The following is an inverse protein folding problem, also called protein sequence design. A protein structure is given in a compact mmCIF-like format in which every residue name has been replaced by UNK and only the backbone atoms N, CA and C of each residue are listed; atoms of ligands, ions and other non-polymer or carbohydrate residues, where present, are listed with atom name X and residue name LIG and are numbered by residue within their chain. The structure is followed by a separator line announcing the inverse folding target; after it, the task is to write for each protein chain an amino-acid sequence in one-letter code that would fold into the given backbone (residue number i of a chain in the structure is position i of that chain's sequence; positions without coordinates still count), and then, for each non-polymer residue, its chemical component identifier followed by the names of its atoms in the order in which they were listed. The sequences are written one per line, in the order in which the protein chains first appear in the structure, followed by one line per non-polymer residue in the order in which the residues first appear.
data_IF_987674259833
#
_entry.id   IF_987674259833
#
_cell.length_a   1.000
_cell.length_b   1.000
_cell.length_c   1.000
_cell.angle_alpha   90.00
_cell.angle_beta   90.00
_cell.angle_gamma   90.00
#
_symmetry.space_group_name_H-M   'P 1'
#
loop_
_entity.id
_entity.type
_entity.pdbx_description
1 polymer ?
#
# COMPACT_ATOMS: atom_id res chain seq x y z
N UNK A 1 20.22 3.54 -23.98
CA UNK A 1 19.18 2.73 -24.20
C UNK A 1 18.13 3.35 -22.86
N UNK A 2 16.62 3.47 -22.67
CA UNK A 2 16.12 3.37 -21.24
C UNK A 2 16.12 2.18 -21.05
N UNK A 3 16.26 1.75 -19.37
CA UNK A 3 16.26 0.41 -19.16
C UNK A 3 14.45 0.01 -18.66
N UNK A 4 14.56 -1.08 -18.57
CA UNK A 4 13.22 -1.62 -18.94
C UNK A 4 12.88 -2.01 -17.12
N UNK A 5 12.15 -1.29 -16.75
CA UNK A 5 11.09 -1.95 -15.41
C UNK A 5 9.72 -2.48 -15.87
N UNK A 6 9.63 -3.22 -15.06
CA UNK A 6 8.07 -4.12 -15.11
C UNK A 6 6.99 -3.48 -13.60
N UNK A 7 5.79 -3.28 -13.53
CA UNK A 7 4.71 -3.29 -12.64
C UNK A 7 3.96 -3.95 -12.51
N UNK A 8 4.23 -4.79 -11.41
CA UNK A 8 2.35 -5.78 -11.91
C UNK A 8 1.62 -5.13 -10.93
N UNK A 9 0.27 -4.91 -11.21
CA UNK A 9 -0.31 -4.24 -10.11
C UNK A 9 -0.34 -2.76 -10.27
N UNK A 10 -1.52 -2.13 -10.94
CA UNK A 10 -2.04 -0.85 -12.07
C UNK A 10 -2.87 -0.06 -10.60
N UNK A 11 -3.36 -0.91 -9.41
CA UNK A 11 -4.02 -0.39 -8.30
C UNK A 11 -3.91 1.28 -8.07
N UNK A 12 -4.21 1.48 -6.76
CA UNK A 12 -4.21 3.19 -6.56
C UNK A 12 -3.04 3.17 -6.08
N UNK A 13 -2.02 2.53 -5.87
CA UNK A 13 -0.54 3.19 -5.68
C UNK A 13 0.46 2.66 -7.40
N UNK A 14 0.17 1.53 -7.62
CA UNK A 14 0.99 1.00 -8.95
C UNK A 14 0.63 1.64 -10.09
N UNK A 15 -0.51 2.43 -10.48
CA UNK A 15 -0.15 3.17 -11.71
C UNK A 15 0.37 4.12 -11.67
N UNK A 16 0.69 5.54 -10.06
CA UNK A 16 0.86 6.26 -9.79
C UNK A 16 2.58 6.21 -9.96
N UNK A 17 3.18 5.13 -9.19
CA UNK A 17 4.12 4.22 -9.70
C UNK A 17 4.57 4.30 -10.96
N UNK A 18 3.56 3.82 -11.94
CA UNK A 18 4.42 3.60 -13.34
C UNK A 18 4.30 4.67 -13.74
N UNK A 19 3.67 5.69 -13.92
CA UNK A 19 4.11 7.06 -14.26
C UNK A 19 5.10 7.65 -13.67
N UNK A 20 5.31 7.60 -12.72
CA UNK A 20 6.28 8.40 -12.19
C UNK A 20 7.63 7.64 -12.41
N UNK A 21 8.09 6.21 -13.01
CA UNK A 21 8.97 5.92 -13.81
C UNK A 21 9.00 6.29 -15.27
N UNK A 22 7.73 6.14 -15.98
CA UNK A 22 7.51 6.89 -17.33
C UNK A 22 8.13 8.46 -17.23
N UNK A 23 8.07 9.12 -16.53
CA UNK A 23 8.32 10.31 -16.06
C UNK A 23 9.88 10.60 -15.99
N UNK A 24 10.60 9.77 -15.26
CA UNK A 24 11.59 9.68 -15.10
C UNK A 24 12.74 8.99 -15.86
N UNK A 25 11.85 8.36 -17.17
CA UNK A 25 13.02 7.41 -18.52
C UNK A 25 13.19 6.85 -18.36
N UNK A 26 12.22 5.61 -17.69
CA UNK A 26 12.26 4.08 -17.87
C UNK A 26 11.07 3.81 -19.15
N UNK A 27 11.57 2.70 -19.64
CA UNK A 27 10.76 2.09 -20.20
C UNK A 27 9.95 1.09 -19.62
N UNK A 28 8.69 1.49 -19.06
CA UNK A 28 7.82 0.55 -17.85
C UNK A 28 6.93 -0.14 -18.63
N UNK A 29 7.11 -1.70 -18.58
CA UNK A 29 6.27 -2.80 -18.78
C UNK A 29 5.19 -2.90 -17.38
N UNK A 30 3.95 -2.90 -18.39
CA UNK A 30 2.71 -3.21 -17.04
C UNK A 30 2.15 -4.49 -17.02
N UNK A 31 1.31 -5.01 -15.80
CA UNK A 31 0.53 -6.07 -16.30
C UNK A 31 -0.39 -5.70 -14.69
N UNK A 32 -1.95 -6.14 -15.21
CA UNK A 32 -2.87 -6.01 -14.26
C UNK A 32 -3.81 -6.71 -15.09
N UNK A 33 -4.79 -7.22 -13.80
CA UNK A 33 -5.92 -8.02 -14.02
C UNK A 33 -6.96 -7.65 -14.98
N UNK A 34 -7.28 -5.53 -15.05
CA UNK A 34 -7.90 -4.50 -15.35
C UNK A 34 -7.40 -4.25 -16.93
N UNK A 35 -8.00 -4.92 -18.17
CA UNK A 35 -7.56 -4.36 -19.33
C UNK A 35 -7.62 -2.84 -19.39
N UNK A 36 -8.95 -2.18 -18.86
CA UNK A 36 -8.80 -0.66 -19.47
C UNK A 36 -7.87 0.29 -18.96
N UNK A 37 -7.89 -0.33 -17.19
CA UNK A 37 -6.36 0.28 -16.87
C UNK A 37 -4.84 -0.02 -17.72
N UNK A 38 -4.95 -0.85 -18.02
CA UNK A 38 -3.78 -1.58 -18.96
C UNK A 38 -3.67 -1.07 -20.09
N UNK A 39 -5.26 -0.89 -21.05
CA UNK A 39 -5.03 0.29 -22.38
C UNK A 39 -4.62 1.94 -21.97
N UNK A 40 -5.36 2.07 -20.87
CA UNK A 40 -5.09 3.26 -20.38
C UNK A 40 -3.25 3.75 -20.40
N UNK A 41 -3.20 3.16 -19.67
CA UNK A 41 -1.59 3.24 -19.49
C UNK A 41 -0.95 2.93 -20.41
N UNK A 42 -0.90 2.03 -21.34
CA UNK A 42 -0.68 2.04 -22.46
C UNK A 42 -0.69 3.10 -23.53
N UNK A 43 -1.49 3.71 -23.62
CA UNK A 43 -1.98 5.40 -24.42
C UNK A 43 -1.13 6.23 -24.17
N UNK A 44 -0.47 6.31 -22.59
CA UNK A 44 0.17 7.21 -21.84
C UNK A 44 1.96 6.59 -22.63
N UNK A 45 1.93 5.96 -23.03
CA UNK A 45 3.22 5.51 -23.91
C UNK A 45 4.18 4.28 -22.46
N UNK A 46 3.14 3.79 -21.67
CA UNK A 46 3.66 2.57 -21.45
C UNK A 46 3.80 1.21 -22.55
N UNK A 47 4.03 -0.01 -21.64
CA UNK A 47 4.17 -1.36 -22.41
C UNK A 47 3.36 -2.19 -22.15
N UNK A 48 1.99 -2.52 -22.42
CA UNK A 48 0.93 -3.55 -21.63
C UNK A 48 1.50 -4.66 -22.20
N UNK A 49 1.64 -5.85 -20.81
CA UNK A 49 1.90 -6.97 -21.21
C UNK A 49 0.86 -7.63 -20.68
N UNK A 50 0.53 -9.24 -21.50
CA UNK A 50 -0.77 -10.13 -21.20
C UNK A 50 -0.22 -10.73 -19.75
N UNK A 51 0.52 -10.90 -19.38
CA UNK A 51 0.65 -11.86 -18.31
C UNK A 51 2.43 -11.43 -17.30
N UNK A 52 2.44 -11.74 -15.94
CA UNK A 52 3.88 -11.24 -15.27
C UNK A 52 4.99 -12.08 -15.99
N UNK A 53 4.71 -13.57 -16.78
CA UNK A 53 5.72 -13.79 -17.09
C UNK A 53 6.32 -13.19 -18.26
N UNK A 54 5.53 -12.22 -19.60
CA UNK A 54 5.70 -11.85 -20.34
C UNK A 54 6.92 -10.86 -19.99
N UNK A 55 6.03 -9.65 -19.05
CA UNK A 55 6.48 -8.71 -18.45
C UNK A 55 8.12 -9.07 -17.82
N UNK A 56 8.45 -10.03 -17.08
CA UNK A 56 9.35 -10.31 -16.39
C UNK A 56 10.40 -10.66 -17.44
N UNK A 57 9.68 -11.35 -18.62
CA UNK A 57 11.32 -11.69 -19.78
C UNK A 57 11.62 -10.59 -19.99
N UNK A 58 11.27 -9.33 -20.21
CA UNK A 58 11.72 -8.03 -20.83
C UNK A 58 11.96 -7.04 -19.79
N UNK A 59 12.07 -7.05 -18.28
CA UNK A 59 12.50 -6.51 -17.39
C UNK A 59 13.47 -7.00 -16.39
N UNK A 60 14.49 -6.28 -16.04
CA UNK A 60 15.52 -6.24 -15.43
C UNK A 60 15.31 -6.02 -14.21
N UNK A 61 14.23 -5.27 -13.51
CA UNK A 61 14.12 -4.75 -12.49
C UNK A 61 12.05 -4.99 -12.62
N UNK A 62 11.92 -5.50 -11.37
CA UNK A 62 10.30 -5.91 -11.66
C UNK A 62 9.21 -5.27 -9.84
N UNK A 63 8.78 -4.46 -10.50
CA UNK A 63 7.86 -4.24 -9.03
C UNK A 63 6.56 -4.73 -9.00
N UNK A 64 6.12 -5.32 -7.77
CA UNK A 64 4.84 -5.83 -7.27
C UNK A 64 4.21 -4.89 -6.62
N UNK A 65 3.12 -4.59 -6.98
CA UNK A 65 2.05 -3.25 -6.04
C UNK A 65 0.91 -4.54 -6.23
N UNK A 66 0.80 -4.91 -5.41
CA UNK A 66 -0.50 -5.77 -5.33
C UNK A 66 -0.89 -6.13 -3.95
N UNK A 67 -2.29 -6.57 -3.79
CA UNK A 67 -3.05 -6.30 -2.66
C UNK A 67 -2.42 -7.03 -1.20
N UNK A 68 -1.84 -8.18 -1.82
CA UNK A 68 -2.06 -9.74 -0.48
C UNK A 68 -0.92 -10.38 -0.73
N UNK A 69 -0.76 -11.20 0.22
CA UNK A 69 0.70 -12.13 -0.27
C UNK A 69 -0.04 -13.21 -1.37
N UNK A 70 -0.85 -13.32 -1.38
CA UNK A 70 -1.73 -14.14 -2.25
C UNK A 70 -1.56 -14.18 -3.72
N UNK A 71 -1.47 -12.76 -4.14
CA UNK A 71 -1.62 -12.15 -5.46
C UNK A 71 -0.14 -11.96 -5.35
N UNK A 72 0.68 -11.91 -4.55
CA UNK A 72 1.91 -11.54 -4.62
C UNK A 72 2.60 -12.84 -5.02
N UNK A 73 2.27 -14.68 -4.10
CA UNK A 73 2.40 -15.76 -4.96
C UNK A 73 2.06 -15.85 -6.16
N UNK A 74 0.67 -15.83 -6.58
CA UNK A 74 0.48 -15.93 -8.11
C UNK A 74 0.99 -15.01 -9.22
N UNK A 75 1.41 -13.47 -8.91
CA UNK A 75 1.97 -12.86 -9.47
C UNK A 75 3.90 -12.98 -9.77
N UNK A 76 4.12 -13.91 -8.64
CA UNK A 76 5.86 -13.98 -9.44
C UNK A 76 5.68 -15.84 -9.37
N UNK A 77 4.91 -16.58 -8.96
CA UNK A 77 5.01 -17.69 -8.69
C UNK A 77 4.07 -18.77 -9.49
N UNK A 78 3.26 -18.16 -9.91
CA UNK A 78 1.95 -19.07 -10.47
C UNK A 78 2.54 -19.69 -11.85
N UNK A 79 1.41 -20.38 -12.30
CA UNK A 79 1.46 -20.46 -14.12
C UNK A 79 2.28 -19.59 -14.62
N UNK A 80 2.04 -18.28 -14.79
CA UNK A 80 2.19 -17.33 -15.57
C UNK A 80 2.88 -16.52 -15.42
N UNK A 81 3.82 -16.25 -14.15
CA UNK A 81 4.43 -15.46 -12.63
C UNK A 81 5.88 -15.16 -13.48
N UNK A 82 6.27 -14.39 -13.19
CA UNK A 82 7.51 -13.57 -13.28
C UNK A 82 8.40 -13.87 -13.26
N UNK A 83 9.14 -14.46 -12.19
CA UNK A 83 10.17 -15.06 -11.64
C UNK A 83 10.80 -16.02 -12.55
N UNK A 84 9.96 -16.68 -12.98
CA UNK A 84 10.10 -18.15 -14.00
C UNK A 84 11.34 -17.57 -15.46
N UNK A 85 10.63 -16.67 -15.80
CA UNK A 85 10.81 -15.45 -17.09
C UNK A 85 12.30 -14.48 -17.19
N UNK A 86 12.28 -13.94 -15.76
CA UNK A 86 12.95 -12.88 -14.96
C UNK A 86 14.70 -13.88 -15.52
N UNK A 87 15.53 -12.90 -16.08
CA UNK A 87 16.82 -13.04 -16.02
C UNK A 87 17.48 -13.39 -14.71
N UNK A 88 18.59 -14.16 -14.84
CA UNK A 88 19.49 -13.80 -13.93
C UNK A 88 19.88 -12.96 -13.21
N UNK A 89 19.80 -12.81 -12.13
CA UNK A 89 21.04 -11.52 -11.21
C UNK A 89 19.84 -10.42 -11.34
N UNK A 90 18.33 -10.69 -11.73
CA UNK A 90 16.90 -9.17 -11.82
C UNK A 90 16.40 -9.41 -10.42
N UNK A 91 15.99 -8.16 -10.42
CA UNK A 91 15.61 -7.49 -9.11
C UNK A 91 13.89 -7.74 -9.01
N UNK A 92 13.49 -8.41 -8.10
CA UNK A 92 11.97 -7.85 -7.23
C UNK A 92 11.98 -6.87 -6.40
N UNK A 93 11.15 -6.11 -6.87
CA UNK A 93 10.79 -5.20 -5.72
C UNK A 93 9.72 -5.49 -5.14
N UNK A 94 9.24 -6.52 -4.02
CA UNK A 94 8.20 -6.47 -3.23
C UNK A 94 7.57 -5.43 -2.35
N UNK A 95 6.47 -4.64 -2.87
CA UNK A 95 5.93 -3.72 -2.37
C UNK A 95 4.63 -4.06 -1.63
N UNK A 96 3.80 -4.89 -2.01
CA UNK A 96 2.90 -5.52 -0.96
C UNK A 96 3.12 -5.42 0.38
N UNK A 97 1.73 -4.82 1.07
CA UNK A 97 2.05 -5.43 2.70
C UNK A 97 1.86 -6.56 3.18
N UNK A 98 2.28 -7.47 3.76
CA UNK A 98 2.52 -8.42 4.02
C UNK A 98 3.19 -9.33 5.46
N UNK A 99 2.77 -10.48 5.67
CA UNK A 99 3.73 -10.66 6.98
C UNK A 99 5.00 -10.59 6.90
N UNK A 100 6.05 -10.56 8.22
CA UNK A 100 7.22 -10.41 7.63
C UNK A 100 8.04 -11.18 7.67
N UNK A 101 7.46 -12.60 8.15
CA UNK A 101 7.38 -14.45 8.09
C UNK A 101 7.40 -14.56 5.92
N UNK A 102 6.37 -13.95 5.74
CA UNK A 102 6.01 -14.26 4.47
C UNK A 102 7.03 -13.46 3.78
N UNK A 103 7.16 -12.30 3.77
CA UNK A 103 8.73 -11.80 3.52
C UNK A 103 10.12 -12.43 2.85
N UNK A 104 10.15 -13.06 4.12
CA UNK A 104 11.59 -13.99 4.74
C UNK A 104 11.29 -15.13 3.42
N UNK A 105 10.20 -15.78 3.25
CA UNK A 105 10.33 -16.34 2.30
C UNK A 105 10.17 -16.65 1.58
N UNK A 106 9.22 -15.33 1.04
CA UNK A 106 9.30 -15.08 -0.40
C UNK A 106 10.62 -14.39 -1.14
N UNK A 107 11.97 -13.40 -0.47
CA UNK A 107 12.88 -13.58 -0.52
C UNK A 107 14.13 -14.27 -0.56
N UNK A 108 13.88 -15.65 0.15
CA UNK A 108 14.80 -16.82 0.16
C UNK A 108 14.12 -17.77 -1.13
N UNK A 109 12.93 -17.66 -1.72
CA UNK A 109 12.83 -18.34 -2.75
C UNK A 109 12.94 -17.81 -4.09
N UNK A 110 13.05 -16.61 -4.27
CA UNK A 110 13.66 -15.48 -5.12
C UNK A 110 14.66 -15.53 -5.49
N UNK A 111 15.50 -15.68 -4.26
CA UNK A 111 17.30 -16.23 -4.10
C UNK A 111 17.60 -17.38 -4.91
N UNK A 112 16.27 -18.19 -4.53
CA UNK A 112 17.06 -19.53 -5.09
C UNK A 112 16.76 -19.90 -6.28
N UNK A 113 15.90 -18.65 -7.24
CA UNK A 113 15.41 -18.55 -8.30
C UNK A 113 16.63 -17.91 -9.31
N UNK A 114 18.03 -17.45 -8.74
CA UNK A 114 19.21 -16.75 -9.29
C UNK A 114 18.85 -15.60 -9.55
N UNK A 115 17.80 -14.72 -8.69
CA UNK A 115 17.43 -13.52 -8.33
C UNK A 115 17.12 -12.45 -7.06
N UNK A 116 17.40 -11.46 -7.57
CA UNK A 116 17.41 -10.50 -5.69
C UNK A 116 16.32 -10.18 -5.36
N UNK A 117 15.75 -9.62 -4.36
CA UNK A 117 14.58 -9.36 -3.38
C UNK A 117 15.16 -7.90 -2.92
N UNK A 118 13.89 -6.74 -3.24
CA UNK A 118 13.75 -5.86 -2.04
C UNK A 118 13.01 -6.57 -1.25
N UNK A 119 12.28 -6.34 0.29
CA UNK A 119 11.46 -6.54 0.57
C UNK A 119 10.98 -4.69 0.67
N UNK A 120 10.23 -4.33 0.25
CA UNK A 120 9.91 -2.40 0.01
C UNK A 120 8.47 -1.80 0.36
N UNK A 121 7.83 -2.42 1.05
CA UNK A 121 6.56 -1.98 1.60
C UNK A 121 6.88 -0.69 1.32
N UNK A 122 5.32 0.49 0.85
CA UNK A 122 5.23 1.77 0.53
C UNK A 122 4.34 2.41 1.59
N UNK A 123 4.14 3.84 2.15
CA UNK A 123 3.47 4.52 2.22
C UNK A 123 3.66 6.11 1.82
N UNK A 124 1.96 6.76 2.15
CA UNK A 124 2.44 8.08 0.88
C UNK A 124 0.26 7.98 0.07
N UNK A 125 0.12 7.19 -0.02
CA UNK A 125 -0.70 7.34 -0.78
C UNK A 125 -0.91 7.30 -2.25
N UNK A 126 -2.04 7.35 -2.91
CA UNK A 126 -1.96 7.47 -4.28
C UNK A 126 -1.51 8.51 -4.89
N UNK A 127 -1.67 9.53 -4.05
CA UNK A 127 -1.55 11.08 -4.35
C UNK A 127 0.87 10.99 -4.16
N UNK A 128 1.22 11.03 -3.74
CA UNK A 128 2.88 10.31 -3.29
C UNK A 128 3.37 9.46 -4.29
N UNK A 129 2.30 8.83 -4.79
CA UNK A 129 2.81 7.87 -5.77
C UNK A 129 2.79 8.30 -6.71
N UNK A 130 2.04 8.65 -7.35
CA UNK A 130 1.93 9.67 -8.52
C UNK A 130 2.84 10.77 -8.56
N UNK A 131 3.23 11.59 -7.80
CA UNK A 131 4.71 12.41 -7.72
C UNK A 131 5.92 11.94 -7.63
N UNK A 132 5.98 10.38 -7.23
CA UNK A 132 7.20 9.76 -6.92
C UNK A 132 7.78 10.22 -5.59
N UNK A 133 7.04 10.53 -4.60
CA UNK A 133 7.44 11.38 -3.36
C UNK A 133 7.03 10.17 -2.20
N UNK A 134 6.67 9.27 -2.32
CA UNK A 134 6.31 7.96 -1.59
C UNK A 134 7.76 7.96 -0.42
N UNK A 135 7.01 7.34 0.37
CA UNK A 135 8.13 6.90 1.77
C UNK A 135 8.17 5.49 1.57
N UNK A 136 9.61 4.91 1.02
CA UNK A 136 9.17 3.24 0.97
C UNK A 136 10.49 2.99 2.58
N UNK A 137 9.83 1.52 2.81
CA UNK A 137 10.57 1.20 4.26
C UNK A 137 11.46 -0.02 3.48
N UNK A 138 12.72 -0.45 3.63
CA UNK A 138 13.39 -1.41 2.51
C UNK A 138 14.36 -1.96 3.20
N UNK A 139 14.04 -3.39 2.83
CA UNK A 139 15.33 -4.10 3.55
C UNK A 139 15.63 -5.22 2.47
N UNK A 140 16.98 -5.53 2.69
CA UNK A 140 17.58 -6.59 1.63
C UNK A 140 19.38 -6.43 0.95
N UNK A 141 19.58 -6.92 0.82
CA UNK A 141 21.07 -7.63 0.39
C UNK A 141 21.26 -6.39 -0.33
N UNK A 142 22.71 -5.68 -0.43
CA UNK A 142 23.45 -4.56 -0.88
C UNK A 142 23.42 -4.61 -2.40
N UNK A 143 23.42 -5.84 -3.18
CA UNK A 143 23.58 -6.25 -4.09
C UNK A 143 22.46 -5.78 -5.06
N UNK A 144 20.88 -5.82 -4.42
CA UNK A 144 19.64 -5.80 -4.84
C UNK A 144 19.26 -4.50 -4.90
N UNK A 145 19.78 -3.62 -3.76
CA UNK A 145 20.10 -1.69 -4.15
C UNK A 145 20.69 -1.13 -5.27
N UNK A 146 21.77 -2.01 -5.42
CA UNK A 146 23.21 -1.66 -6.48
C UNK A 146 22.24 -1.70 -7.50
N UNK A 147 21.71 -2.57 -7.64
CA UNK A 147 21.07 -2.58 -9.32
C UNK A 147 19.65 -2.25 -9.87
N UNK A 148 19.02 -1.43 -8.38
CA UNK A 148 17.58 -0.96 -8.73
C UNK A 148 17.81 0.28 -7.98
N UNK A 149 18.97 1.36 -7.57
CA UNK A 149 19.09 3.06 -6.72
C UNK A 149 18.43 3.35 -7.71
N UNK A 150 18.09 3.66 -9.25
CA UNK A 150 17.58 4.43 -10.31
C UNK A 150 16.19 4.12 -9.93
N UNK A 151 15.48 2.75 -9.38
CA UNK A 151 14.10 2.55 -9.66
C UNK A 151 13.95 3.18 -8.35
N UNK A 152 14.58 2.97 -7.16
CA UNK A 152 14.02 3.58 -6.09
C UNK A 152 13.80 4.72 -6.07
N UNK A 153 14.98 5.67 -6.72
CA UNK A 153 15.11 7.07 -6.57
C UNK A 153 13.91 7.76 -7.39
N UNK A 154 13.17 7.14 -8.70
CA UNK A 154 12.08 7.46 -9.05
C UNK A 154 10.75 7.27 -8.64
N UNK A 155 10.76 6.36 -7.86
CA UNK A 155 9.63 6.05 -7.53
C UNK A 155 9.32 6.61 -5.81
N UNK A 156 10.02 6.72 -5.18
CA UNK A 156 10.07 7.75 -3.74
C UNK A 156 11.08 8.97 -3.73
N UNK A 157 10.44 9.57 -2.89
CA UNK A 157 11.38 11.06 -1.92
C UNK A 157 11.84 10.48 -0.97
N UNK A 158 11.76 9.59 -0.04
CA UNK A 158 12.65 8.68 0.55
C UNK A 158 12.76 7.41 0.71
N UNK A 159 13.86 7.07 0.76
CA UNK A 159 14.12 5.29 1.04
C UNK A 159 14.97 5.20 1.97
N UNK A 160 14.06 4.29 3.18
CA UNK A 160 14.76 3.72 4.26
C UNK A 160 15.08 2.62 4.56
N UNK A 161 16.45 2.19 4.52
CA UNK A 161 17.67 0.97 3.97
C UNK A 161 17.73 0.85 5.35
N UNK A 162 17.10 -0.16 6.05
CA UNK A 162 16.72 -0.89 7.28
C UNK A 162 17.25 -2.43 7.75
N UNK A 163 17.88 -2.12 7.12
CA UNK A 163 18.62 -3.94 7.07
C UNK A 163 19.15 -4.74 6.14
N UNK A 164 19.87 -5.63 6.51
CA UNK A 164 20.19 -6.58 4.72
C UNK A 164 19.41 -7.62 4.55
N UNK A 165 18.39 -8.13 5.72
CA UNK A 165 17.71 -8.80 5.57
C UNK A 165 16.51 -8.72 5.47
N UNK A 166 15.62 -9.66 4.46
CA UNK A 166 14.31 -9.36 4.21
C UNK A 166 13.23 -9.10 5.37
N UNK A 167 11.95 -8.97 5.33
CA UNK A 167 11.04 -9.26 6.75
C UNK A 167 11.50 -7.68 7.27
N UNK A 168 12.13 -7.17 7.42
CA UNK A 168 12.69 -5.65 8.62
C UNK A 168 11.56 -4.35 8.18
N UNK A 169 11.85 -4.71 6.56
CA UNK A 169 11.04 -3.46 5.69
C UNK A 169 9.06 -3.89 6.36
N UNK A 170 9.31 -4.63 6.09
CA UNK A 170 7.43 -5.13 6.37
C UNK A 170 7.41 -5.37 7.88
N UNK A 171 8.25 -5.57 8.58
CA UNK A 171 8.16 -5.22 10.15
C UNK A 171 7.89 -3.56 10.51
N UNK A 172 8.63 -3.25 10.00
CA UNK A 172 8.36 -1.58 10.00
C UNK A 172 7.26 -1.02 9.11
N UNK A 173 6.74 -1.52 8.40
CA UNK A 173 5.43 -1.41 7.93
C UNK A 173 4.11 -2.02 8.33
N UNK A 174 3.83 -2.61 9.28
CA UNK A 174 2.83 -3.33 9.71
C UNK A 174 3.00 -2.29 10.99
N UNK A 175 4.19 -2.15 11.62
CA UNK A 175 4.06 -1.10 12.91
C UNK A 175 3.22 0.06 12.34
N UNK A 176 3.56 0.52 11.23
CA UNK A 176 2.91 1.95 10.45
C UNK A 176 1.98 1.43 10.07
N UNK A 177 1.52 0.37 9.90
CA UNK A 177 -0.12 0.26 9.47
C UNK A 177 -1.21 0.01 10.63
N UNK A 178 -0.22 -0.28 12.06
CA UNK A 178 -0.85 -0.10 13.41
C UNK A 178 -1.49 1.33 13.99
N UNK A 179 -0.49 2.22 14.09
CA UNK A 179 -0.65 3.63 14.33
C UNK A 179 -1.74 4.42 12.99
N UNK A 180 -1.58 3.51 11.71
CA UNK A 180 -2.56 4.23 10.79
C UNK A 180 -4.31 3.87 10.86
N UNK A 181 -4.10 2.61 11.11
CA UNK A 181 -5.58 2.01 11.49
C UNK A 181 -6.44 2.81 12.64
N UNK A 182 -5.41 2.91 13.62
CA UNK A 182 -6.03 3.11 15.21
C UNK A 182 -6.01 4.32 14.80
N UNK A 183 -5.23 5.34 14.44
CA UNK A 183 -5.66 7.03 14.08
C UNK A 183 -7.08 7.16 13.10
N UNK A 184 -7.21 6.38 12.45
CA UNK A 184 -8.43 6.35 11.49
C UNK A 184 -10.03 5.90 12.48
N UNK A 185 -9.58 4.72 13.45
CA UNK A 185 -10.49 4.75 14.00
C UNK A 185 -10.81 5.75 15.22
N UNK A 186 -9.47 6.20 15.76
CA UNK A 186 -9.97 7.02 16.59
C UNK A 186 -10.50 8.45 16.09
N UNK A 187 -9.82 9.14 14.99
CA UNK A 187 -10.53 9.73 14.25
C UNK A 187 -12.25 9.92 14.08
N UNK A 188 -12.52 8.97 13.32
CA UNK A 188 -13.69 8.48 13.24
C UNK A 188 -14.47 8.59 14.60
N UNK A 189 -14.10 8.24 15.49
CA UNK A 189 -14.99 8.33 16.88
C UNK A 189 -15.18 9.40 17.47
N UNK A 190 -13.95 10.18 17.37
CA UNK A 190 -13.76 11.90 17.57
C UNK A 190 -15.08 12.72 17.23
N UNK A 191 -15.03 12.60 15.61
CA UNK A 191 -15.81 12.80 14.51
C UNK A 191 -17.17 12.79 14.93
N UNK A 192 -17.41 11.52 15.16
CA UNK A 192 -18.91 10.81 15.35
C UNK A 192 -19.52 11.44 17.25
N UNK A 193 -18.64 11.59 17.43
CA UNK A 193 -19.40 12.05 19.13
C UNK A 193 -19.38 13.96 19.05
N UNK A 194 -18.42 13.98 18.44
CA UNK A 194 -18.84 15.67 17.72
C UNK A 194 -19.95 15.58 17.21
N UNK A 195 -19.97 15.00 16.35
CA UNK A 195 -21.80 15.46 15.61
C UNK A 195 -22.39 14.86 16.58
N UNK A 196 -22.38 14.52 17.66
CA UNK A 196 -23.67 13.70 18.04
C UNK A 196 -23.71 14.85 19.32
N UNK A 197 -23.08 15.61 19.79
CA UNK A 197 -23.13 16.73 20.60
C UNK A 197 -23.32 17.92 20.12
N UNK A 198 -23.78 17.98 19.01
CA UNK A 198 -24.09 19.12 18.08
C UNK A 198 -22.93 20.18 17.78
N UNK A 199 -21.61 19.55 17.52
CA UNK A 199 -20.56 20.83 17.21
C UNK A 199 -20.30 20.47 15.91
N UNK A 200 -20.10 21.76 14.63
CA UNK A 200 -20.03 22.15 13.36
C UNK A 200 -18.83 20.71 13.41
N UNK A 201 -18.89 19.97 12.18
CA UNK A 201 -17.94 19.24 11.70
C UNK A 201 -16.71 20.10 11.07
N UNK A 202 -16.87 21.29 10.50
CA UNK A 202 -16.22 21.87 10.02
C UNK A 202 -15.14 22.86 10.68
N UNK A 203 -15.55 23.21 12.08
CA UNK A 203 -14.86 23.54 12.60
C UNK A 203 -14.09 23.00 13.85
N UNK A 204 -14.36 21.92 14.31
CA UNK A 204 -14.26 20.68 14.87
C UNK A 204 -13.04 20.47 14.19
N UNK A 205 -12.92 19.85 12.68
CA UNK A 205 -11.55 19.88 11.77
C UNK A 205 -10.67 20.46 11.83
N UNK A 206 -11.11 22.10 12.07
CA UNK A 206 -10.13 23.04 12.21
C UNK A 206 -9.17 23.33 13.38
N UNK A 207 -9.87 23.42 14.93
CA UNK A 207 -9.71 23.22 15.96
C UNK A 207 -8.68 22.42 16.12
N UNK A 208 -8.88 21.05 15.54
CA UNK A 208 -8.25 19.43 15.82
C UNK A 208 -6.99 19.13 15.06
N UNK A 209 -7.24 19.67 14.05
CA UNK A 209 -5.83 20.01 13.33
C UNK A 209 -5.03 21.00 13.65
N UNK A 210 -5.16 21.92 14.41
CA UNK A 210 -4.59 23.14 15.21
C UNK A 210 -4.19 22.78 16.58
N UNK A 211 -4.35 21.35 16.83
CA UNK A 211 -4.25 20.97 18.25
C UNK A 211 -3.40 19.92 18.84
N UNK A 212 -3.26 19.37 19.83
CA UNK A 212 -2.51 18.18 19.90
C UNK A 212 -2.99 17.16 19.94
N UNK A 213 -4.11 16.74 19.51
CA UNK A 213 -5.28 15.64 19.44
C UNK A 213 -4.96 14.78 17.80
N UNK A 214 -4.15 16.28 16.64
CA UNK A 214 -3.83 15.82 15.68
C UNK A 214 -3.52 14.48 14.76
N UNK A 215 -3.36 14.17 14.02
CA UNK A 215 -2.88 13.41 13.20
C UNK A 215 -2.54 12.96 11.91
N UNK A 216 -1.49 12.56 11.10
CA UNK A 216 -1.66 12.75 9.75
C UNK A 216 -2.80 12.21 9.62
N UNK A 217 -3.23 10.93 9.91
CA UNK A 217 -4.55 10.26 9.54
C UNK A 217 -5.75 10.93 9.82
N UNK A 218 -5.88 12.04 10.85
CA UNK A 218 -7.14 12.66 10.64
C UNK A 218 -7.06 13.40 9.64
N UNK A 219 -5.94 14.51 9.47
CA UNK A 219 -6.18 15.68 8.41
C UNK A 219 -6.41 14.89 7.15
N UNK A 220 -6.44 13.82 6.49
CA UNK A 220 -6.07 12.74 5.05
C UNK A 220 -7.40 12.77 5.30
N UNK A 221 -8.17 12.21 6.27
CA UNK A 221 -8.99 11.32 6.14
C UNK A 221 -10.72 11.84 6.30
N UNK A 222 -10.54 12.44 7.48
CA UNK A 222 -11.72 13.47 8.42
C UNK A 222 -12.74 14.50 7.05
N UNK A 223 -11.41 14.94 5.73
CA UNK A 223 -11.72 15.72 4.74
C UNK A 223 -12.86 14.99 3.92
N UNK A 224 -12.81 13.75 3.82
CA UNK A 224 -13.50 12.50 3.33
C UNK A 224 -15.23 12.80 4.00
N UNK A 225 -14.91 12.85 5.19
CA UNK A 225 -16.68 12.61 5.57
C UNK A 225 -16.95 14.14 5.94
N UNK A 226 -15.93 15.01 5.72
CA UNK A 226 -16.95 16.41 5.60
C UNK A 226 -17.33 16.92 4.30
N UNK A 227 -16.90 16.50 3.34
CA UNK A 227 -17.63 16.29 2.05
C UNK A 227 -18.50 15.64 1.52
N UNK A 228 -18.69 14.24 2.33
CA UNK A 228 -19.57 13.20 2.02
C UNK A 228 -18.94 11.95 1.10
N UNK A 229 -18.02 12.34 0.52
CA UNK A 229 -16.74 10.94 -0.29
C UNK A 229 -16.44 10.30 -0.17
N UNK A 230 -16.86 9.19 -0.07
CA UNK A 230 -16.23 7.70 0.49
C UNK A 230 -15.25 7.00 -0.72
N UNK A 231 -14.97 8.09 -2.10
CA UNK A 231 -14.53 7.12 -3.21
C UNK A 231 -13.21 6.69 -2.50
N UNK A 232 -12.43 5.71 -2.64
CA UNK A 232 -11.68 4.88 -1.64
C UNK A 232 -10.34 5.41 -2.45
N UNK A 233 -9.56 6.26 -1.43
CA UNK A 233 -7.97 6.14 -1.62
C UNK A 233 -7.33 4.79 -1.09
N UNK A 234 -7.82 4.16 0.16
CA UNK A 234 -7.25 3.41 0.53
C UNK A 234 -8.92 2.85 1.20
N UNK A 235 -9.55 1.42 0.67
CA UNK A 235 -10.76 0.93 1.05
C UNK A 235 -10.91 0.35 2.77
N UNK A 236 -11.65 0.31 3.23
CA UNK A 236 -12.08 -0.27 4.97
C UNK A 236 -11.29 -1.70 4.82
N UNK A 237 -11.38 -2.70 3.76
CA UNK A 237 -10.72 -3.75 4.25
C UNK A 237 -9.51 -3.76 3.77
N UNK A 238 -8.89 -3.14 3.41
CA UNK A 238 -7.35 -2.80 3.16
C UNK A 238 -6.70 -2.84 5.24
N UNK A 239 -7.59 -2.06 5.88
CA UNK A 239 -7.29 -2.48 7.39
C UNK A 239 -7.70 -3.49 7.99
N UNK A 240 -8.80 -4.04 7.69
CA UNK A 240 -9.31 -5.32 8.04
C UNK A 240 -8.28 -6.11 7.57
N UNK A 241 -7.45 -6.50 6.46
CA UNK A 241 -6.45 -7.06 6.28
C UNK A 241 -5.14 -6.42 7.02
N UNK A 242 -4.76 -5.27 6.81
CA UNK A 242 -3.74 -4.96 7.56
C UNK A 242 -3.23 -4.92 8.88
N UNK A 243 -4.35 -4.47 9.81
CA UNK A 243 -4.76 -4.74 11.30
C UNK A 243 -4.65 -6.47 11.70
N UNK A 244 -5.43 -7.10 11.07
CA UNK A 244 -5.07 -8.70 11.03
C UNK A 244 -4.01 -9.17 10.94
N UNK A 245 -3.21 -8.62 9.98
CA UNK A 245 -1.36 -8.82 9.75
C UNK A 245 -0.96 -8.63 10.77
N UNK A 246 -0.93 -7.13 11.44
CA UNK A 246 -0.70 -6.88 12.80
C UNK A 246 -0.80 -7.57 14.00
N UNK A 247 -1.94 -8.45 14.18
CA UNK A 247 -2.72 -8.85 15.14
C UNK A 247 -1.94 -10.39 15.46
N UNK A 248 -1.94 -10.94 14.17
CA UNK A 248 -1.36 -12.17 14.19
C UNK A 248 -0.04 -12.21 14.10
N UNK A 249 1.17 -10.99 13.80
CA UNK A 249 2.49 -11.19 14.26
C UNK A 249 2.33 -10.99 15.68
N UNK A 250 1.66 -10.43 16.58
CA UNK A 250 1.87 -9.98 17.78
C UNK A 250 1.17 -10.45 18.27
N UNK A 251 0.48 -12.08 17.77
CA UNK A 251 0.19 -12.95 19.01
C UNK A 251 0.80 -14.12 18.49
N UNK A 252 1.89 -14.02 17.47
CA UNK A 252 3.14 -15.06 17.18
C UNK A 252 3.99 -14.37 18.19
N UNK A 253 4.22 -13.77 19.15
CA UNK A 253 5.34 -12.90 20.15
C UNK A 253 4.19 -12.78 21.72
N UNK A 254 2.85 -13.67 21.24
CA UNK A 254 2.30 -13.05 22.33
C UNK A 254 2.34 -11.27 23.56
N UNK A 255 2.34 -10.39 22.57
CA UNK A 255 2.63 -9.36 22.65
C UNK A 255 1.00 -8.65 22.63
N UNK A 256 0.78 -8.20 23.73
CA UNK A 256 -0.83 -7.70 23.43
C UNK A 256 -0.83 -6.37 22.88
N UNK A 257 -2.14 -5.92 22.01
CA UNK A 257 -2.02 -4.78 21.28
C UNK A 257 -3.69 -4.15 21.25
N UNK A 258 -3.78 -3.71 22.84
CA UNK A 258 -5.76 -3.60 23.15
C UNK A 258 -5.95 -2.36 21.63
N UNK A 259 -5.09 -1.39 21.98
CA UNK A 259 -5.65 -0.30 20.74
C UNK A 259 -6.51 -0.71 18.88
N UNK A 260 -5.20 -1.66 19.18
CA UNK A 260 -5.31 -2.22 17.34
C UNK A 260 -6.50 -3.21 17.37
N UNK A 261 -6.61 -3.78 18.25
CA UNK A 261 -7.80 -4.81 18.45
C UNK A 261 -9.05 -4.20 18.74
N UNK A 262 -9.22 -3.34 19.18
CA UNK A 262 -10.29 -2.48 19.38
C UNK A 262 -10.41 -1.70 17.64
N UNK A 263 -9.31 -1.01 17.38
CA UNK A 263 -9.67 -0.61 15.65
C UNK A 263 -10.06 -1.46 14.56
N UNK A 264 -9.39 -2.62 14.68
CA UNK A 264 -9.82 -3.82 14.07
C UNK A 264 -10.99 -4.22 13.66
N UNK A 265 -11.81 -4.35 15.40
CA UNK A 265 -13.24 -4.86 14.98
C UNK A 265 -13.84 -3.64 14.38
N UNK A 266 -13.69 -2.09 14.76
CA UNK A 266 -14.33 -1.34 13.94
C UNK A 266 -14.54 -1.57 12.47
N UNK A 267 -13.34 -1.37 12.07
CA UNK A 267 -13.12 -2.10 10.50
C UNK A 267 -13.59 -3.42 9.95
N UNK A 268 -13.78 -4.32 11.12
CA UNK A 268 -14.68 -5.36 10.89
C UNK A 268 -15.96 -5.18 10.47
N UNK A 269 -16.37 -4.38 11.48
CA UNK A 269 -18.05 -3.87 11.65
C UNK A 269 -18.41 -3.00 10.33
N UNK A 270 -17.73 -2.03 10.12
CA UNK A 270 -17.87 -1.33 8.51
C UNK A 270 -17.70 -2.29 7.41
N UNK A 271 -16.93 -2.89 7.24
CA UNK A 271 -16.93 -4.43 6.62
C UNK A 271 -18.22 -4.83 6.39
N UNK A 272 -18.72 -5.43 7.52
CA UNK A 272 -19.93 -6.25 7.75
C UNK A 272 -21.04 -5.50 7.22
N UNK A 273 -21.16 -4.87 7.62
CA UNK A 273 -22.15 -3.53 7.33
C UNK A 273 -22.42 -3.16 5.91
N UNK A 274 -21.18 -3.84 5.00
CA UNK A 274 -21.58 -3.71 3.15
C UNK A 274 -20.45 -2.31 3.21
N UNK A 275 -19.52 -1.82 4.30
CA UNK A 275 -18.77 -0.69 3.58
C UNK A 275 -17.54 -1.01 3.71
N UNK A 276 -17.07 -2.19 3.34
CA UNK A 276 -15.78 -2.69 3.07
C UNK A 276 -14.74 -2.13 1.76
N UNK A 277 -15.38 -1.91 0.59
CA UNK A 277 -14.75 -1.49 -0.62
C UNK A 277 -15.23 0.44 -0.94
N UNK A 278 -15.66 1.03 0.29
CA UNK A 278 -15.57 2.46 0.27
C UNK A 278 -14.54 2.77 0.91
N UNK A 279 -14.02 4.13 0.99
CA UNK A 279 -12.75 4.17 1.86
C UNK A 279 -12.84 4.45 3.29
N UNK A 280 -11.21 4.12 3.87
CA UNK A 280 -11.09 3.61 4.89
C UNK A 280 -12.03 5.00 6.44
N UNK A 281 -12.42 6.15 5.69
CA UNK A 281 -12.77 7.08 6.51
C UNK A 281 -14.42 6.65 7.00
N UNK A 282 -15.27 5.96 6.07
CA UNK A 282 -16.04 5.03 6.04
C UNK A 282 -16.48 4.38 7.41
N UNK A 283 -15.55 4.39 8.11
CA UNK A 283 -15.89 3.36 9.54
C UNK A 283 -16.45 4.45 10.62
N UNK A 284 -16.65 5.70 10.29
CA UNK A 284 -17.63 6.40 10.98
C UNK A 284 -18.93 6.39 10.62
N UNK A 285 -19.53 5.64 9.30
CA UNK A 285 -20.81 5.10 9.29
C UNK A 285 -21.75 3.98 10.65
N UNK A 286 -21.02 3.64 11.23
CA UNK A 286 -20.89 2.64 11.90
C UNK A 286 -21.41 3.16 13.56
N UNK A 287 -21.30 4.38 13.79
CA UNK A 287 -21.50 4.65 14.67
C UNK A 287 -23.73 5.15 14.76
N UNK A 288 -24.01 5.03 15.57
CA UNK A 288 -25.25 5.22 15.77
C UNK A 288 -25.96 6.43 16.32
N UNK A 289 -27.08 7.10 15.93
CA UNK A 289 -27.32 8.26 16.00
C UNK A 289 -26.81 9.82 15.52
N UNK A 290 -25.79 9.48 14.60
CA UNK A 290 -25.15 10.80 14.36
C UNK A 290 -25.95 10.81 12.41
N UNK A 291 -25.45 12.42 12.22
CA UNK A 291 -26.10 12.64 10.56
C UNK A 291 -24.15 13.09 9.99
N UNK A 292 -24.27 12.22 9.21
CA UNK A 292 -22.93 12.61 8.63
C UNK A 292 -23.72 13.99 7.50
N UNK A 293 -22.62 14.50 7.25
CA UNK A 293 -22.26 15.89 6.55
C UNK A 293 -22.57 14.72 4.99
N UNK A 294 -23.71 15.82 4.25
CA UNK A 294 -23.92 15.79 2.56
C UNK A 294 -22.71 15.41 1.50
N UNK A 295 -23.07 14.68 0.72
CA UNK A 295 -22.02 15.15 -0.40
C UNK A 295 -21.77 16.50 -0.75
N UNK A 296 -20.45 17.33 -0.97
CA UNK A 296 -20.67 19.02 -1.39
C UNK A 296 -19.84 18.31 -3.08
#
# INVERSE_FOLDING_TARGET
MSRNVGVIGLGAMGLGVARSLLRAGFRVHACDVRDTVLQAFAAEGGVACASPAELGAQCDVVVTLVVNAAQTETVLFGEHGAVAAMKPGGVVIASATVAPDFAVALGTRIEAAGLQMLDAPVSGGAARAASGEMTMMTSGPAAAYAACDDVLAAMAGKVYRLGDAHGIGSKVKIINQLLAGVHIAAAAEAMALGLREGVDADALYDVITHSAGNSWMFENRVPHILNGDYTPLSAVDIFVKDLGLVLDTARRSKFPLPLSATAHQMFMSASSAGHGGEDDSAVIKTFPGITLPPAR
#
